data_IF_653639801618
#
_entry.id   IF_653639801618
#
_cell.length_a   1.000
_cell.length_b   1.000
_cell.length_c   1.000
_cell.angle_alpha   90.00
_cell.angle_beta   90.00
_cell.angle_gamma   90.00
#
_symmetry.space_group_name_H-M   'P 1'
#
loop_
_entity.id
_entity.type
_entity.pdbx_description
1 polymer ?
#
# COMPACT_ATOMS: atom_id res chain seq x y z
N UNK A 1 -30.71 -36.03 3.56
CA UNK A 1 -29.07 -35.95 3.90
C UNK A 1 -29.22 -34.18 3.31
N UNK A 2 -28.82 -33.28 3.70
CA UNK A 2 -29.28 -31.83 3.02
C UNK A 2 -27.41 -32.01 2.79
N UNK A 3 -27.49 -31.28 1.86
CA UNK A 3 -26.57 -31.04 0.97
C UNK A 3 -26.17 -29.88 0.84
N UNK A 4 -24.51 -30.46 2.38
CA UNK A 4 -23.07 -28.99 2.56
C UNK A 4 -22.48 -28.46 1.44
N UNK A 5 -23.29 -27.70 1.05
CA UNK A 5 -21.80 -26.84 0.02
C UNK A 5 -20.88 -25.79 0.75
N UNK A 6 -21.41 -25.42 1.53
CA UNK A 6 -20.77 -24.41 2.55
C UNK A 6 -19.12 -24.19 2.30
N UNK A 7 -18.45 -25.65 2.34
CA UNK A 7 -17.41 -25.73 2.28
C UNK A 7 -16.67 -25.61 0.84
N UNK A 8 -17.46 -25.06 -0.16
CA UNK A 8 -17.13 -24.67 -1.64
C UNK A 8 -17.45 -23.18 -2.31
N UNK A 9 -17.34 -22.03 -1.45
CA UNK A 9 -17.81 -20.80 -1.20
C UNK A 9 -15.89 -19.91 -1.26
N UNK A 10 -15.55 -19.75 -2.56
CA UNK A 10 -14.45 -18.93 -2.56
C UNK A 10 -14.76 -16.88 -2.36
N UNK A 11 -14.16 -16.59 -1.59
CA UNK A 11 -14.16 -15.16 -1.55
C UNK A 11 -13.70 -14.40 -2.26
N UNK A 12 -14.70 -13.11 -2.50
CA UNK A 12 -14.20 -11.98 -3.77
C UNK A 12 -13.78 -11.18 -2.84
N UNK A 13 -12.76 -10.55 -3.93
CA UNK A 13 -12.07 -9.10 -2.84
C UNK A 13 -12.02 -8.23 -4.53
N UNK A 14 -12.17 -7.01 -4.31
CA UNK A 14 -12.27 -5.85 -5.56
C UNK A 14 -11.05 -4.96 -5.20
N UNK A 15 -10.44 -4.70 -6.03
CA UNK A 15 -9.09 -3.65 -5.95
C UNK A 15 -9.93 -2.32 -5.88
N UNK A 16 -9.39 -1.81 -5.32
CA UNK A 16 -10.05 -0.12 -4.94
C UNK A 16 -9.00 0.42 -6.52
N UNK A 17 -9.50 1.76 -6.42
CA UNK A 17 -9.35 2.59 -7.26
C UNK A 17 -7.46 2.88 -7.02
N UNK A 18 -6.57 3.00 -7.57
CA UNK A 18 -5.01 3.56 -7.32
C UNK A 18 -5.11 5.04 -6.64
N UNK A 19 -6.05 5.55 -7.28
CA UNK A 19 -5.88 7.24 -6.39
C UNK A 19 -7.07 7.12 -5.29
N UNK A 20 -7.67 6.00 -4.43
CA UNK A 20 -8.08 5.81 -2.70
C UNK A 20 -7.55 6.64 -2.44
N UNK A 21 -6.57 6.81 -2.06
CA UNK A 21 -5.52 8.23 -1.14
C UNK A 21 -4.79 9.27 -2.34
N UNK A 22 -4.84 10.42 -2.34
CA UNK A 22 -4.11 10.95 -3.61
C UNK A 22 -2.40 11.14 -2.95
N UNK A 23 -2.13 11.81 -4.08
CA UNK A 23 -0.87 11.76 -4.31
C UNK A 23 -0.15 12.85 -3.14
N UNK A 24 -0.74 13.31 -2.40
CA UNK A 24 -0.52 14.15 -1.19
C UNK A 24 -0.81 13.62 -0.04
N UNK A 25 -1.44 12.22 0.28
CA UNK A 25 -1.72 11.73 1.57
C UNK A 25 -2.57 11.95 2.31
N UNK A 26 -3.82 12.77 0.86
CA UNK A 26 -5.34 12.75 0.96
C UNK A 26 -6.19 11.82 1.12
N UNK A 27 -7.50 11.67 1.96
CA UNK A 27 -8.17 10.69 1.43
C UNK A 27 -9.45 11.82 0.86
N UNK A 28 -9.36 11.92 -0.53
CA UNK A 28 -10.33 13.36 -0.81
C UNK A 28 -11.77 12.71 -1.43
N UNK A 29 -11.90 11.47 -2.18
CA UNK A 29 -13.00 10.64 -2.73
C UNK A 29 -13.86 10.01 -1.87
N UNK A 30 -14.06 10.54 -0.36
CA UNK A 30 -14.43 9.50 0.46
C UNK A 30 -16.49 9.45 -0.14
N UNK A 31 -16.93 10.36 -0.49
CA UNK A 31 -18.17 10.08 -0.81
C UNK A 31 -18.46 9.14 -1.87
N UNK A 32 -17.57 9.29 -3.38
CA UNK A 32 -17.85 8.44 -4.16
C UNK A 32 -17.69 7.35 -3.93
N UNK A 33 -16.63 7.27 -3.15
CA UNK A 33 -16.01 5.75 -2.97
C UNK A 33 -17.41 5.12 -1.80
N UNK A 34 -17.67 5.60 -1.07
CA UNK A 34 -18.86 4.71 -0.71
C UNK A 34 -20.16 4.35 -1.37
N UNK A 35 -20.25 5.68 -2.67
CA UNK A 35 -21.43 4.97 -3.21
C UNK A 35 -21.04 3.78 -3.79
N UNK A 36 -19.85 3.44 -4.58
CA UNK A 36 -19.27 2.25 -4.77
C UNK A 36 -18.96 0.94 -4.05
N UNK A 37 -18.69 1.50 -2.77
CA UNK A 37 -18.45 0.29 -1.98
C UNK A 37 -19.92 -0.04 -1.80
N UNK A 38 -21.05 0.60 -1.55
CA UNK A 38 -22.70 0.02 -1.67
C UNK A 38 -22.78 -0.63 -2.36
N UNK A 39 -22.45 -0.37 -3.52
CA UNK A 39 -23.06 -1.47 -4.92
C UNK A 39 -21.87 -3.24 -4.45
N UNK A 40 -20.47 -2.87 -4.05
CA UNK A 40 -19.96 -3.73 -4.15
C UNK A 40 -20.52 -4.87 -2.64
N UNK A 41 -21.22 -4.00 -2.05
CA UNK A 41 -21.68 -4.35 -0.75
C UNK A 41 -23.21 -5.50 -1.52
N UNK A 42 -23.96 -4.89 -1.77
CA UNK A 42 -25.07 -5.08 -3.07
C UNK A 42 -25.39 -6.29 -3.94
N UNK A 43 -23.78 -6.55 -4.70
CA UNK A 43 -23.14 -7.72 -5.09
C UNK A 43 -23.10 -9.10 -4.26
N UNK A 44 -22.87 -8.45 -3.08
CA UNK A 44 -22.46 -9.93 -2.31
C UNK A 44 -20.61 -10.07 -2.04
N UNK A 45 -20.03 -9.07 -2.15
CA UNK A 45 -18.30 -9.59 -2.21
C UNK A 45 -18.13 -8.80 -0.43
N UNK A 46 -16.82 -10.09 -0.70
CA UNK A 46 -16.57 -10.34 0.82
C UNK A 46 -15.66 -9.19 1.44
N UNK A 47 -14.75 -8.61 0.13
CA UNK A 47 -13.90 -7.44 0.92
C UNK A 47 -13.12 -6.56 -0.26
N UNK A 48 -12.38 -5.60 0.10
CA UNK A 48 -11.45 -5.07 -0.71
C UNK A 48 -10.05 -5.38 -0.57
N UNK A 49 -9.13 -4.81 -1.26
CA UNK A 49 -7.78 -5.08 -1.56
C UNK A 49 -7.27 -3.01 -2.39
N UNK A 50 -6.07 -2.80 -1.42
CA UNK A 50 -5.53 -1.64 -1.28
C UNK A 50 -4.40 -1.72 -1.36
N UNK A 51 -3.43 -0.79 -1.98
CA UNK A 51 -2.36 -0.39 -2.07
C UNK A 51 -2.20 0.74 -0.76
N UNK A 52 -1.14 0.34 0.43
CA UNK A 52 -0.65 1.07 1.01
C UNK A 52 0.52 1.90 0.79
N UNK A 53 0.44 2.87 0.33
CA UNK A 53 1.61 3.30 -1.03
C UNK A 53 2.91 3.78 0.60
N UNK A 54 4.29 3.63 0.39
CA UNK A 54 5.22 3.65 1.04
C UNK A 54 5.68 4.98 0.68
N UNK A 55 5.68 5.67 -0.60
CA UNK A 55 6.10 7.24 -0.44
C UNK A 55 5.40 7.73 -0.49
N UNK A 56 3.42 8.01 -0.32
CA UNK A 56 2.80 8.80 0.72
C UNK A 56 3.05 8.78 2.22
N UNK A 57 3.11 7.26 2.71
CA UNK A 57 3.15 7.51 4.52
C UNK A 57 4.44 7.55 4.70
N UNK A 58 5.84 7.11 4.38
CA UNK A 58 6.90 7.88 4.85
C UNK A 58 7.68 8.92 4.31
N UNK A 59 6.91 9.71 3.29
CA UNK A 59 7.13 10.37 2.30
C UNK A 59 7.67 11.93 3.19
N UNK A 60 7.70 12.12 4.55
CA UNK A 60 8.47 13.32 5.28
C UNK A 60 9.98 12.89 5.12
N UNK A 61 10.50 11.75 5.63
CA UNK A 61 11.20 11.31 5.88
C UNK A 61 11.77 10.19 6.80
N UNK A 62 12.65 9.59 7.30
CA UNK A 62 12.75 8.85 7.90
C UNK A 62 12.35 7.99 8.94
N UNK A 63 10.91 7.31 9.35
CA UNK A 63 10.57 7.38 10.38
C UNK A 63 9.25 7.98 10.70
N UNK A 64 9.02 8.89 9.29
CA UNK A 64 8.21 10.55 9.46
C UNK A 64 6.94 9.68 9.11
N UNK A 65 6.60 8.70 9.42
CA UNK A 65 4.86 7.74 9.12
C UNK A 65 3.75 9.02 9.47
N UNK A 66 2.70 9.00 8.05
CA UNK A 66 1.85 9.87 8.13
C UNK A 66 0.34 8.92 8.12
N UNK A 67 -0.43 8.31 8.86
CA UNK A 67 -1.15 6.84 8.41
C UNK A 67 -3.08 7.56 8.59
N UNK A 68 -2.69 8.99 8.45
CA UNK A 68 -4.20 9.56 8.37
C UNK A 68 -4.69 9.59 7.41
N UNK A 69 -4.68 9.76 6.45
CA UNK A 69 -6.00 9.18 5.15
C UNK A 69 -6.37 7.97 5.43
N UNK A 70 -5.11 6.86 5.29
CA UNK A 70 -5.19 5.52 5.19
C UNK A 70 -6.57 5.13 6.49
N UNK A 71 -6.47 5.57 7.60
CA UNK A 71 -6.85 5.42 8.91
C UNK A 71 -8.53 5.61 7.99
N UNK A 72 -8.51 7.00 7.71
CA UNK A 72 -10.05 7.27 7.23
C UNK A 72 -10.53 6.46 6.13
N UNK A 73 -9.97 5.98 5.09
CA UNK A 73 -10.21 4.96 4.32
C UNK A 73 -11.01 3.47 4.42
N UNK A 74 -9.87 3.33 5.85
CA UNK A 74 -9.94 1.82 6.61
C UNK A 74 -11.43 1.74 7.24
N UNK A 75 -11.56 2.92 8.28
CA UNK A 75 -13.03 3.35 8.72
C UNK A 75 -13.95 3.62 8.12
N UNK A 76 -14.11 4.01 6.80
CA UNK A 76 -14.69 3.59 5.80
C UNK A 76 -14.87 2.51 5.10
N UNK A 77 -14.06 1.25 5.10
CA UNK A 77 -14.31 0.27 4.16
C UNK A 77 -15.01 -0.81 5.52
N UNK A 78 -14.65 -0.20 6.66
CA UNK A 78 -15.14 -0.92 8.30
C UNK A 78 -17.15 -0.57 8.56
N UNK A 79 -16.78 0.46 8.01
CA UNK A 79 -18.77 1.29 7.92
C UNK A 79 -19.52 0.20 6.68
N UNK A 80 -18.74 0.20 5.80
CA UNK A 80 -19.28 -0.54 4.89
C UNK A 80 -19.90 -2.14 4.45
N UNK A 81 -18.66 -2.48 6.17
CA UNK A 81 -19.13 -4.20 6.31
C UNK A 81 -18.21 -4.75 5.65
N UNK A 82 -17.08 -4.20 5.14
CA UNK A 82 -16.07 -4.77 4.11
C UNK A 82 -14.85 -5.67 4.50
N UNK A 83 -14.77 -6.94 4.66
CA UNK A 83 -13.06 -6.90 4.97
C UNK A 83 -12.22 -6.26 3.87
N UNK A 84 -11.16 -6.17 4.64
CA UNK A 84 -9.66 -5.36 3.73
C UNK A 84 -8.56 -5.78 3.46
N UNK A 85 -7.81 -6.48 2.52
CA UNK A 85 -6.52 -6.63 2.01
C UNK A 85 -5.73 -5.76 2.02
N UNK A 86 -4.95 -5.09 2.55
CA UNK A 86 -3.95 -4.66 2.78
C UNK A 86 -1.91 -4.91 2.39
N UNK A 87 -2.08 -3.99 1.24
CA UNK A 87 -0.93 -4.34 0.14
C UNK A 87 0.23 -3.39 1.03
N UNK A 88 1.51 -3.83 1.38
CA UNK A 88 2.39 -2.95 1.98
C UNK A 88 3.29 -2.80 0.54
N UNK A 89 3.03 -1.68 -0.34
CA UNK A 89 3.28 -1.10 -1.12
C UNK A 89 4.66 -0.54 -1.60
N UNK A 90 5.90 -1.26 -1.42
CA UNK A 90 7.27 -0.77 -1.05
C UNK A 90 7.74 -0.06 -2.50
N UNK A 91 6.91 -0.08 -3.57
CA UNK A 91 7.05 -0.12 -5.03
C UNK A 91 6.64 1.18 -5.57
N UNK A 92 7.09 1.97 -6.49
CA UNK A 92 6.10 3.10 -7.25
C UNK A 92 5.07 2.24 -8.13
N UNK A 93 4.10 3.63 -8.20
CA UNK A 93 2.62 3.37 -8.57
C UNK A 93 2.66 4.02 -10.24
N UNK A 94 2.68 3.33 -11.18
CA UNK A 94 2.59 4.30 -12.48
C UNK A 94 4.50 4.48 -12.63
N UNK A 95 4.17 5.83 -13.90
CA UNK A 95 5.29 6.10 -14.25
C UNK A 95 5.23 5.84 -15.57
N UNK A 96 4.54 5.32 -16.45
CA UNK A 96 4.37 5.07 -17.84
C UNK A 96 3.69 6.21 -18.73
N UNK A 97 4.12 6.15 -19.70
CA UNK A 97 2.84 7.34 -20.56
C UNK A 97 1.69 7.00 -20.45
N UNK A 98 0.65 7.86 -19.67
CA UNK A 98 -0.95 7.37 -19.54
C UNK A 98 -1.19 7.29 -18.12
N UNK A 99 -0.15 7.11 -17.63
CA UNK A 99 -0.89 6.57 -15.97
C UNK A 99 -1.29 8.15 -15.39
N UNK A 100 -2.54 7.72 -14.63
CA UNK A 100 -3.25 8.63 -14.19
C UNK A 100 -3.14 9.19 -13.06
N UNK A 101 -2.18 7.71 -12.62
CA UNK A 101 -1.81 8.28 -10.88
C UNK A 101 -0.36 7.80 -10.76
N UNK A 102 0.77 9.14 -10.50
CA UNK A 102 2.29 8.38 -10.37
C UNK A 102 2.37 8.90 -8.67
N UNK A 103 2.90 7.80 -8.39
CA UNK A 103 3.37 7.96 -6.36
C UNK A 103 4.70 7.14 -6.73
N UNK A 104 5.82 8.16 -6.63
CA UNK A 104 7.40 7.32 -6.54
C UNK A 104 7.36 7.14 -5.15
N UNK A 105 8.56 6.14 -4.74
CA UNK A 105 9.16 5.24 -3.70
C UNK A 105 9.45 7.08 -2.77
N UNK A 106 9.61 7.20 -1.66
CA UNK A 106 9.91 8.20 -1.46
C UNK A 106 11.07 8.76 -1.64
N UNK A 107 10.73 10.63 -1.61
CA UNK A 107 12.16 10.83 -2.34
C UNK A 107 13.19 10.79 -1.66
N UNK A 108 13.36 11.04 -0.47
CA UNK A 108 14.84 10.63 0.39
C UNK A 108 15.55 9.31 0.42
N UNK A 109 14.71 8.49 -0.26
CA UNK A 109 15.54 7.30 -0.67
C UNK A 109 15.32 7.53 -1.83
N UNK A 110 15.51 8.13 -2.38
CA UNK A 110 15.54 8.41 -4.40
C UNK A 110 16.78 9.56 -4.21
N UNK A 111 16.96 9.98 -3.01
CA UNK A 111 18.26 11.03 -3.54
C UNK A 111 19.39 10.20 -2.90
N UNK A 112 19.50 9.05 -1.72
CA UNK A 112 20.58 8.36 -1.51
C UNK A 112 21.24 7.57 -3.00
N UNK A 113 19.73 7.59 -4.06
CA UNK A 113 20.50 7.14 -5.73
C UNK A 113 21.18 7.72 -6.38
N UNK A 114 20.75 8.81 -5.99
CA UNK A 114 22.10 10.05 -6.76
C UNK A 114 23.13 10.02 -6.47
N UNK A 115 24.28 9.53 -5.04
CA UNK A 115 25.29 9.13 -4.81
C UNK A 115 25.84 7.64 -5.22
N UNK A 116 24.81 7.38 -4.70
CA UNK A 116 24.63 5.67 -5.27
C UNK A 116 23.71 4.81 -5.96
N UNK A 117 23.66 4.56 -7.69
CA UNK A 117 22.49 4.84 -8.42
C UNK A 117 22.61 2.91 -8.26
N UNK A 118 23.35 2.34 -7.97
CA UNK A 118 23.64 0.80 -7.69
C UNK A 118 22.41 0.28 -6.63
N UNK A 119 21.44 0.88 -5.93
CA UNK A 119 20.39 0.64 -5.19
C UNK A 119 19.29 0.44 -5.96
N UNK A 120 19.27 0.66 -7.45
CA UNK A 120 18.27 0.33 -8.02
C UNK A 120 18.53 -0.54 -8.81
N UNK A 121 17.52 -1.87 -9.13
CA UNK A 121 17.33 -2.45 -10.30
C UNK A 121 18.21 -1.85 -11.99
N UNK A 122 19.36 -2.84 -12.47
CA UNK A 122 19.90 -2.34 -13.66
C UNK A 122 20.17 -3.24 -14.54
N UNK A 123 19.90 -2.45 -15.72
CA UNK A 123 19.56 -3.89 -16.78
C UNK A 123 21.30 -4.26 -17.44
N UNK A 124 21.78 -4.91 -18.34
CA UNK A 124 22.98 -5.05 -19.15
C UNK A 124 23.26 -3.59 -19.59
N UNK A 125 22.35 -2.52 -19.86
CA UNK A 125 23.41 -1.62 -20.66
C UNK A 125 23.16 -0.43 -19.83
N UNK A 126 22.96 -0.58 -18.31
CA UNK A 126 23.42 0.68 -17.09
C UNK A 126 21.78 1.15 -16.75
N UNK A 127 20.76 1.00 -17.47
CA UNK A 127 19.48 1.44 -17.07
C UNK A 127 19.54 1.60 -15.80
N UNK A 128 18.72 2.61 -14.89
CA UNK A 128 18.32 1.98 -13.95
C UNK A 128 16.68 1.97 -13.79
N UNK A 129 16.06 1.07 -13.01
CA UNK A 129 14.65 1.22 -13.30
C UNK A 129 14.62 1.66 -11.48
N UNK A 130 13.98 3.01 -11.29
CA UNK A 130 13.57 3.41 -9.72
C UNK A 130 12.57 3.04 -9.22
N UNK A 131 11.66 2.14 -9.98
CA UNK A 131 10.16 1.75 -9.00
C UNK A 131 10.55 1.09 -8.03
N UNK A 132 11.74 0.52 -7.42
CA UNK A 132 11.92 -0.23 -6.31
C UNK A 132 13.99 -0.34 -6.32
N UNK A 133 13.76 -0.49 -5.03
CA UNK A 133 15.18 -0.78 -4.21
C UNK A 133 15.42 -2.42 -4.98
N UNK A 134 16.96 -2.65 -5.30
CA UNK A 134 17.53 -3.58 -5.64
C UNK A 134 17.68 -4.77 -4.29
N UNK A 135 17.38 -5.93 -4.58
CA UNK A 135 17.94 -7.23 -3.49
C UNK A 135 18.52 -7.01 -2.70
N UNK A 136 20.05 -6.31 -3.63
CA UNK A 136 21.43 -6.46 -3.20
C UNK A 136 21.54 -5.34 -2.64
N UNK A 137 20.37 -4.39 -2.26
CA UNK A 137 20.37 -3.61 -0.69
C UNK A 137 19.80 -3.95 0.14
N UNK A 138 19.25 -5.54 0.38
CA UNK A 138 18.86 -5.83 1.31
C UNK A 138 18.70 -6.00 2.95
N UNK A 139 20.04 -6.01 2.91
CA UNK A 139 20.73 -5.87 4.22
C UNK A 139 21.99 -4.58 4.08
N UNK A 140 22.29 -3.73 3.31
CA UNK A 140 23.23 -2.71 3.28
C UNK A 140 22.40 -1.33 3.88
N UNK A 141 23.66 -0.77 4.75
CA UNK A 141 22.96 0.29 5.73
C UNK A 141 23.25 1.54 5.28
N UNK A 142 22.54 1.76 3.97
CA UNK A 142 22.71 2.85 3.14
C UNK A 142 21.91 3.94 3.35
N UNK A 143 20.94 3.44 4.27
CA UNK A 143 19.41 4.59 4.17
C UNK A 143 19.51 5.16 5.42
N UNK A 144 20.64 6.32 5.34
CA UNK A 144 20.36 6.90 7.11
C UNK A 144 20.85 5.98 7.86
N UNK A 145 21.55 4.93 7.69
CA UNK A 145 21.87 4.02 8.58
C UNK A 145 21.24 2.52 9.27
N UNK A 146 19.68 2.79 7.78
CA UNK A 146 19.25 1.43 7.94
C UNK A 146 19.27 0.54 6.51
N UNK A 147 18.90 -0.21 6.53
CA UNK A 147 18.99 -1.61 5.55
C UNK A 147 17.07 -1.47 4.52
N UNK A 148 17.37 -1.88 3.52
CA UNK A 148 16.22 -2.38 2.70
C UNK A 148 15.09 -2.59 3.67
N UNK A 149 15.80 -3.70 4.00
CA UNK A 149 14.91 -4.56 4.99
C UNK A 149 14.52 -3.95 6.44
N UNK A 150 15.05 -3.69 6.78
CA UNK A 150 14.83 -2.96 7.70
C UNK A 150 13.83 -1.44 7.81
N UNK A 151 13.84 -0.75 6.69
CA UNK A 151 12.62 0.00 6.32
C UNK A 151 11.52 -0.24 5.98
N UNK A 152 11.14 -1.67 5.49
CA UNK A 152 10.32 -2.34 5.28
C UNK A 152 9.68 -2.31 6.52
N UNK A 153 10.47 -3.37 7.52
CA UNK A 153 10.13 -3.79 8.99
C UNK A 153 9.66 -2.86 9.83
N UNK A 154 10.09 -1.62 9.83
CA UNK A 154 10.07 -0.52 10.62
C UNK A 154 8.45 -0.13 10.28
N UNK A 155 8.39 0.00 8.43
CA UNK A 155 7.00 0.10 8.14
C UNK A 155 5.72 -0.43 8.56
N UNK A 156 5.84 -2.09 8.27
CA UNK A 156 5.21 -3.11 8.32
C UNK A 156 4.67 -2.80 10.72
N UNK A 157 6.00 -2.81 11.28
CA UNK A 157 5.54 -2.17 12.65
C UNK A 157 4.82 -1.24 12.78
N UNK A 158 4.86 0.34 12.17
CA UNK A 158 4.33 1.02 11.79
C UNK A 158 2.84 1.17 11.80
N UNK A 159 2.84 0.46 10.78
CA UNK A 159 1.24 0.06 9.90
C UNK A 159 0.52 -0.72 10.85
N UNK A 160 1.14 -1.89 11.67
CA UNK A 160 0.26 -2.62 12.38
C UNK A 160 -0.19 -2.09 14.02
N UNK A 161 1.09 -1.29 14.13
CA UNK A 161 0.68 -0.52 15.57
C UNK A 161 -0.07 0.95 15.50
N UNK A 162 -0.31 1.40 14.54
CA UNK A 162 -1.57 2.52 14.21
C UNK A 162 -2.88 1.84 12.86
N UNK A 163 -2.92 0.74 12.64
CA UNK A 163 -3.73 -0.16 12.53
C UNK A 163 -4.86 -1.46 13.20
N UNK A 164 -3.82 -1.56 14.65
CA UNK A 164 -4.43 -2.47 15.48
C UNK A 164 -5.81 -2.41 15.99
N UNK A 165 -6.55 -1.76 16.15
CA UNK A 165 -7.97 -1.91 16.19
C UNK A 165 -8.61 -2.02 14.87
N UNK A 166 -8.46 -1.95 13.59
CA UNK A 166 -8.90 -2.57 12.38
C UNK A 166 -8.48 -4.03 12.35
N UNK A 167 -7.37 -4.31 12.96
CA UNK A 167 -6.71 -5.46 13.33
C UNK A 167 -7.51 -6.58 14.11
N UNK A 168 -7.54 -5.98 15.26
CA UNK A 168 -8.56 -6.81 16.44
C UNK A 168 -9.79 -6.64 15.95
N UNK A 169 -10.27 -6.13 15.30
CA UNK A 169 -11.65 -5.97 14.86
C UNK A 169 -12.15 -6.80 13.66
N UNK A 170 -10.97 -7.22 13.03
CA UNK A 170 -11.10 -8.55 11.94
C UNK A 170 -11.59 -7.84 10.61
N UNK A 171 -11.38 -6.60 10.33
CA UNK A 171 -11.52 -5.95 9.23
C UNK A 171 -10.27 -6.15 8.11
N UNK A 172 -9.23 -6.02 8.42
CA UNK A 172 -8.08 -6.69 7.56
C UNK A 172 -7.80 -8.08 7.90
N UNK A 173 -7.89 -8.75 7.07
CA UNK A 173 -7.49 -9.74 6.58
C UNK A 173 -6.41 -10.28 5.75
N UNK A 174 -5.85 -11.76 5.77
CA UNK A 174 -5.08 -11.98 4.78
C UNK A 174 -5.66 -12.14 3.99
#
# INVERSE_FOLDING_TARGET
MEVNVKGNYVQVYVMLPLDAVSVNNRFEKGDELRAQLRKLVEAGVDGVMVDVWWGLVEGKGPKAYDWSAYKQLFELVQKAGLKLQAIMSFHQCGGNVGDAVNIPIPQWVRDVGTRDPDIFYTDGHGTRNIEYLTLGVDNQPLFHGRSAVQMYADYMTSFRENMKDFLDAGVIVD
#
